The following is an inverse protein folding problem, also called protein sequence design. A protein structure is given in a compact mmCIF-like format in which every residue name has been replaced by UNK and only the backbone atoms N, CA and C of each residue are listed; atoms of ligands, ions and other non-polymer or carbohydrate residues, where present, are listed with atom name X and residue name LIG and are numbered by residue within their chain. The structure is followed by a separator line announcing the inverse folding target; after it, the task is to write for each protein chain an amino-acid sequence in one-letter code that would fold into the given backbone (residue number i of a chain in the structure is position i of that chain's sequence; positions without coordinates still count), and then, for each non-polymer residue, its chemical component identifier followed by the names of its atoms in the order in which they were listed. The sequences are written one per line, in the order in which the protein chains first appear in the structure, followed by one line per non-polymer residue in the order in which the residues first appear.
data_IF_236818477709
#
_entry.id   IF_236818477709
#
_cell.length_a   1.000
_cell.length_b   1.000
_cell.length_c   1.000
_cell.angle_alpha   90.00
_cell.angle_beta   90.00
_cell.angle_gamma   90.00
#
_symmetry.space_group_name_H-M   'P 1'
#
loop_
_entity.id
_entity.type
_entity.pdbx_description
1 polymer ?
#
# COMPACT_ATOMS: atom_id res chain seq x y z
N UNK A 1 -4.01 15.41 6.01
CA UNK A 1 -3.14 15.55 7.63
C UNK A 1 -2.99 14.69 8.96
N UNK A 2 -2.96 14.96 9.50
CA UNK A 2 -3.09 14.38 11.04
C UNK A 2 -3.82 14.77 11.84
N UNK A 3 -4.73 14.27 12.77
CA UNK A 3 -5.47 14.92 14.19
C UNK A 3 -6.38 16.00 13.13
N UNK A 4 -6.80 15.84 11.66
CA UNK A 4 -8.51 16.42 11.24
C UNK A 4 -9.81 15.79 11.36
N UNK A 5 -10.28 16.39 11.95
CA UNK A 5 -11.78 16.29 11.93
C UNK A 5 -12.28 16.00 11.11
N UNK A 6 -12.52 15.00 10.01
CA UNK A 6 -13.39 14.43 9.13
C UNK A 6 -14.68 15.20 9.32
N UNK A 7 -15.65 15.76 8.61
CA UNK A 7 -16.82 16.49 8.70
C UNK A 7 -18.24 15.27 7.97
N UNK A 8 -19.31 14.93 9.08
CA UNK A 8 -19.75 14.09 8.97
C UNK A 8 -21.33 13.90 8.83
N UNK A 9 -21.65 15.79 9.00
CA UNK A 9 -23.19 15.98 8.81
C UNK A 9 -23.65 16.09 7.58
N UNK A 10 -24.63 15.90 7.30
CA UNK A 10 -25.58 15.55 6.34
C UNK A 10 -25.22 16.60 5.44
N UNK A 11 -25.16 17.69 5.53
CA UNK A 11 -24.47 18.60 4.20
C UNK A 11 -23.37 18.58 3.82
N UNK A 12 -22.39 17.78 4.68
CA UNK A 12 -21.18 17.41 4.02
C UNK A 12 -20.80 16.31 2.97
N UNK A 13 -21.73 15.07 4.05
CA UNK A 13 -21.96 14.01 2.88
C UNK A 13 -22.98 14.46 1.66
N UNK A 14 -23.64 15.09 1.58
CA UNK A 14 -24.52 15.57 0.16
C UNK A 14 -23.90 16.54 -0.61
N UNK A 15 -22.54 16.97 0.09
CA UNK A 15 -21.59 17.95 -0.78
C UNK A 15 -20.50 16.70 -1.01
N UNK A 16 -20.26 15.49 -0.45
CA UNK A 16 -19.12 14.32 -1.02
C UNK A 16 -19.97 13.77 -2.38
N UNK A 17 -21.63 13.56 -2.05
CA UNK A 17 -22.21 13.09 -3.46
C UNK A 17 -22.27 13.95 -4.17
N UNK A 18 -22.69 15.25 -4.23
CA UNK A 18 -22.79 16.42 -5.37
C UNK A 18 -21.35 16.52 -6.30
N UNK A 19 -19.96 16.12 -5.59
CA UNK A 19 -19.03 16.07 -5.88
C UNK A 19 -18.30 14.72 -6.93
N UNK A 20 -18.84 13.41 -6.06
CA UNK A 20 -18.62 12.09 -6.48
C UNK A 20 -19.71 12.05 -7.85
N UNK A 21 -20.84 12.49 -7.53
CA UNK A 21 -21.71 12.68 -8.76
C UNK A 21 -20.90 12.97 -9.66
N UNK A 22 -20.73 14.45 -9.94
CA UNK A 22 -20.00 15.43 -10.94
C UNK A 22 -18.71 14.64 -11.57
N UNK A 23 -17.87 13.95 -11.29
CA UNK A 23 -16.67 13.25 -11.17
C UNK A 23 -17.06 12.53 -12.28
N UNK A 24 -18.05 11.68 -11.93
CA UNK A 24 -18.71 10.54 -12.94
C UNK A 24 -19.59 10.88 -14.05
N UNK A 25 -20.47 11.76 -14.12
CA UNK A 25 -21.10 12.51 -15.23
C UNK A 25 -20.46 12.40 -16.64
N UNK A 26 -18.98 12.69 -16.04
CA UNK A 26 -18.20 12.65 -17.49
C UNK A 26 -17.98 11.37 -18.05
N UNK A 27 -18.54 10.62 -17.47
CA UNK A 27 -18.36 8.45 -17.98
C UNK A 27 -19.46 8.57 -18.35
N UNK A 28 -20.95 9.32 -18.28
CA UNK A 28 -21.94 8.97 -18.81
C UNK A 28 -22.89 8.01 -17.24
N UNK A 29 -22.58 8.21 -15.99
CA UNK A 29 -22.81 7.34 -15.01
C UNK A 29 -22.80 8.69 -13.85
N UNK A 30 -23.13 7.88 -12.39
CA UNK A 30 -23.39 8.95 -11.46
C UNK A 30 -24.56 10.03 -11.12
N UNK A 31 -25.03 10.06 -11.96
CA UNK A 31 -26.43 10.73 -11.65
C UNK A 31 -27.07 10.96 -10.67
N UNK A 32 -27.59 9.38 -9.98
CA UNK A 32 -27.51 9.38 -8.44
C UNK A 32 -26.28 9.03 -7.82
N UNK A 33 -25.99 9.59 -6.28
CA UNK A 33 -24.95 9.09 -5.74
C UNK A 33 -25.52 9.29 -4.12
N UNK A 34 -25.23 8.62 -3.28
CA UNK A 34 -25.33 7.88 -1.43
C UNK A 34 -24.67 8.00 -1.14
N UNK A 35 -24.00 8.48 -0.16
CA UNK A 35 -23.17 8.20 0.94
C UNK A 35 -23.76 8.18 2.42
N UNK A 36 -22.98 6.49 2.66
CA UNK A 36 -23.72 6.82 4.30
C UNK A 36 -21.86 6.90 5.27
N UNK A 37 -21.95 7.48 6.64
CA UNK A 37 -20.99 7.34 7.15
C UNK A 37 -20.97 6.26 8.48
N UNK A 38 -20.12 5.57 8.46
CA UNK A 38 -20.05 4.80 9.82
C UNK A 38 -18.55 4.99 10.75
N UNK A 39 -18.83 5.52 11.74
CA UNK A 39 -17.55 5.76 12.95
C UNK A 39 -17.13 3.99 13.42
N UNK A 40 -16.04 3.68 12.95
CA UNK A 40 -15.45 1.97 13.40
C UNK A 40 -14.59 2.97 14.89
N UNK A 41 -14.90 2.51 16.40
CA UNK A 41 -14.05 2.72 17.05
C UNK A 41 -12.54 1.64 17.34
N UNK A 42 -11.70 1.74 18.17
CA UNK A 42 -10.49 1.07 18.51
C UNK A 42 -9.90 0.51 17.39
N UNK A 43 -8.96 1.07 16.29
CA UNK A 43 -8.67 2.66 16.15
C UNK A 43 -9.87 2.93 15.46
N UNK A 44 -9.92 4.36 16.09
CA UNK A 44 -10.68 5.20 15.30
C UNK A 44 -10.59 5.29 13.65
N UNK A 45 -11.58 5.25 13.16
CA UNK A 45 -12.24 5.00 11.55
C UNK A 45 -13.17 5.79 11.30
N UNK A 46 -12.88 6.52 10.39
CA UNK A 46 -14.37 7.15 9.47
C UNK A 46 -14.61 6.41 8.19
N UNK A 47 -15.36 5.63 8.02
CA UNK A 47 -15.89 4.88 7.09
C UNK A 47 -17.04 5.41 5.87
N UNK A 48 -16.62 6.23 4.61
CA UNK A 48 -17.91 6.56 3.85
C UNK A 48 -17.99 5.50 2.75
N UNK A 49 -19.03 4.71 2.76
CA UNK A 49 -19.46 4.25 1.75
C UNK A 49 -20.31 5.10 0.81
N UNK A 50 -19.82 5.32 -0.70
CA UNK A 50 -20.53 6.07 -1.72
C UNK A 50 -20.88 5.12 -2.46
N UNK A 51 -22.41 5.45 -3.01
CA UNK A 51 -22.95 4.37 -3.97
C UNK A 51 -23.31 5.71 -5.01
N UNK A 52 -22.43 5.73 -6.05
CA UNK A 52 -22.75 6.82 -7.03
C UNK A 52 -23.57 5.20 -8.05
N UNK A 53 -24.50 6.42 -9.43
CA UNK A 53 -25.16 5.26 -10.28
C UNK A 53 -24.13 4.88 -11.39
N UNK A 54 -24.44 3.41 -12.08
CA UNK A 54 -23.65 3.16 -12.74
C UNK A 54 -24.41 3.25 -13.75
N UNK A 55 -23.48 2.53 -14.85
CA UNK A 55 -24.42 2.64 -15.96
C UNK A 55 -25.27 1.62 -15.89
N UNK A 56 -26.64 2.26 -16.38
CA UNK A 56 -27.92 1.41 -17.37
C UNK A 56 -27.75 0.19 -17.91
N UNK A 57 -28.41 -0.71 -17.36
CA UNK A 57 -28.33 -1.92 -18.19
C UNK A 57 -29.82 -2.48 -17.69
N UNK A 58 -29.99 -3.65 -19.28
CA UNK A 58 -31.33 -3.76 -19.09
C UNK A 58 -30.89 -5.69 -18.98
N UNK A 59 -31.66 -5.49 -18.16
CA UNK A 59 -31.54 -7.11 -17.50
C UNK A 59 -32.25 -8.14 -18.04
N UNK A 60 -32.17 -9.23 -18.73
CA UNK A 60 -32.72 -10.31 -19.35
C UNK A 60 -33.06 -11.11 -18.59
N UNK A 61 -34.14 -11.24 -17.62
CA UNK A 61 -34.96 -12.51 -17.19
C UNK A 61 -36.24 -12.42 -16.87
N UNK A 62 -36.61 -13.48 -16.24
CA UNK A 62 -37.80 -14.49 -16.00
C UNK A 62 -38.42 -13.26 -14.75
N UNK A 63 -39.64 -12.66 -13.93
CA UNK A 63 -40.66 -12.27 -13.62
C UNK A 63 -40.89 -12.88 -12.25
N UNK A 64 -41.36 -12.48 -11.50
CA UNK A 64 -41.62 -13.87 -10.06
C UNK A 64 -42.94 -14.28 -10.64
N UNK A 65 -43.71 -14.23 -11.83
CA UNK A 65 -44.52 -15.74 -12.36
C UNK A 65 -43.83 -16.22 -13.21
N UNK A 66 -42.96 -15.90 -13.79
CA UNK A 66 -42.24 -16.90 -14.72
C UNK A 66 -42.19 -16.46 -16.05
N UNK A 67 -42.76 -14.68 -16.30
CA UNK A 67 -42.78 -15.03 -17.70
C UNK A 67 -41.50 -13.94 -17.73
N UNK A 68 -40.84 -13.91 -19.05
CA UNK A 68 -40.09 -13.23 -19.99
C UNK A 68 -40.34 -11.85 -19.92
N UNK A 69 -39.13 -11.14 -18.95
CA UNK A 69 -39.32 -9.78 -19.34
C UNK A 69 -37.71 -8.52 -19.09
N UNK A 70 -38.41 -7.94 -20.29
CA UNK A 70 -36.68 -6.78 -20.17
C UNK A 70 -36.94 -5.68 -19.16
N UNK A 71 -35.90 -5.68 -17.83
CA UNK A 71 -35.97 -5.03 -16.92
C UNK A 71 -34.63 -3.88 -16.82
N UNK A 72 -35.24 -2.85 -17.22
CA UNK A 72 -34.64 -2.00 -16.38
C UNK A 72 -33.87 -1.39 -15.15
N UNK A 73 -32.59 -1.72 -15.14
CA UNK A 73 -31.60 -1.44 -13.86
C UNK A 73 -31.29 -0.23 -13.71
N UNK A 74 -30.84 0.45 -12.68
CA UNK A 74 -30.58 1.40 -12.35
C UNK A 74 -29.80 0.80 -11.01
N UNK A 75 -28.43 0.20 -11.39
CA UNK A 75 -27.73 -0.16 -10.86
C UNK A 75 -26.68 0.98 -10.37
N UNK A 76 -26.03 0.72 -8.64
CA UNK A 76 -25.05 1.42 -8.33
C UNK A 76 -23.90 0.53 -7.88
N UNK A 77 -22.87 1.43 -7.97
CA UNK A 77 -21.49 0.68 -7.60
C UNK A 77 -20.81 1.50 -6.32
N UNK A 78 -20.04 0.49 -5.97
CA UNK A 78 -19.62 1.05 -4.37
C UNK A 78 -17.72 1.54 -4.42
N UNK A 79 -17.94 2.81 -3.89
CA UNK A 79 -16.80 3.45 -3.49
C UNK A 79 -16.95 3.01 -1.82
N UNK A 80 -15.32 3.37 -1.08
CA UNK A 80 -15.17 3.00 0.20
C UNK A 80 -14.11 4.18 0.51
N UNK A 81 -14.46 5.35 1.28
CA UNK A 81 -13.36 5.92 1.74
C UNK A 81 -13.12 5.83 3.00
N UNK A 82 -11.79 5.24 3.47
CA UNK A 82 -11.50 5.15 5.38
C UNK A 82 -10.57 6.44 5.88
N UNK A 83 -10.63 6.76 6.42
CA UNK A 83 -9.67 8.32 6.93
C UNK A 83 -9.71 7.59 8.71
N UNK A 84 -8.13 7.95 8.55
CA UNK A 84 -7.83 7.68 9.91
C UNK A 84 -7.36 8.71 10.45
N UNK A 85 -8.06 9.47 11.27
CA UNK A 85 -7.40 10.87 12.03
C UNK A 85 -5.97 10.77 12.56
N UNK A 86 -5.68 10.24 13.53
CA UNK A 86 -4.87 10.11 14.07
C UNK A 86 -3.10 9.37 13.45
N UNK A 87 -3.49 8.80 12.02
CA UNK A 87 -2.23 8.67 11.29
C UNK A 87 -2.41 9.98 10.40
N UNK A 88 -3.61 10.34 10.08
CA UNK A 88 -3.73 11.42 8.79
C UNK A 88 -3.70 10.27 7.35
N UNK A 89 -4.40 9.10 7.41
CA UNK A 89 -4.19 8.26 6.21
C UNK A 89 -6.07 8.24 5.64
N UNK A 90 -5.46 8.26 4.36
CA UNK A 90 -7.07 8.02 3.98
C UNK A 90 -6.63 6.80 2.83
N UNK A 91 -7.75 5.78 3.11
CA UNK A 91 -7.95 4.50 2.15
C UNK A 91 -8.91 4.71 1.36
N UNK A 92 -8.77 4.62 -0.12
CA UNK A 92 -9.58 4.71 -0.88
C UNK A 92 -9.85 3.18 -1.83
N UNK A 93 -11.48 2.78 -1.80
CA UNK A 93 -11.20 1.32 -2.49
C UNK A 93 -12.35 1.50 -3.64
N UNK A 94 -11.62 2.12 -4.91
CA UNK A 94 -12.17 2.09 -6.10
C UNK A 94 -12.09 1.61 -7.16
N UNK A 95 -12.69 0.86 -8.66
CA UNK A 95 -12.69 0.36 -9.24
C UNK A 95 -12.06 1.71 -10.51
N UNK A 96 -10.70 1.13 -11.34
CA UNK A 96 -10.55 2.13 -11.78
C UNK A 96 -8.48 2.80 -11.66
N UNK A 97 -7.96 2.13 -10.34
CA UNK A 97 -7.06 2.04 -9.86
C UNK A 97 -6.59 3.55 -9.88
N UNK A 98 -5.53 4.08 -9.98
CA UNK A 98 -4.79 5.16 -9.65
C UNK A 98 -5.55 6.53 -10.46
N UNK A 99 -6.08 6.27 -11.53
CA UNK A 99 -6.09 7.39 -12.47
C UNK A 99 -7.83 7.99 -11.95
N UNK A 100 -8.81 7.06 -11.01
CA UNK A 100 -9.70 7.43 -10.32
C UNK A 100 -9.14 7.76 -8.78
N UNK A 101 -8.53 6.55 -8.33
CA UNK A 101 -8.52 7.11 -6.80
C UNK A 101 -7.56 8.20 -6.65
N UNK A 102 -6.91 9.35 -7.47
CA UNK A 102 -6.04 10.38 -7.40
C UNK A 102 -7.55 11.43 -7.26
N UNK A 103 -8.49 11.33 -8.10
CA UNK A 103 -8.97 12.49 -8.39
C UNK A 103 -10.46 11.90 -7.15
N UNK A 104 -10.63 11.17 -6.69
CA UNK A 104 -11.66 10.89 -5.73
C UNK A 104 -10.77 11.13 -4.07
N UNK A 105 -9.81 11.21 -3.98
CA UNK A 105 -8.94 11.72 -3.15
C UNK A 105 -9.12 13.30 -2.54
N UNK A 106 -8.51 13.75 -4.42
CA UNK A 106 -8.90 15.53 -4.12
C UNK A 106 -10.01 15.98 -3.90
N UNK A 107 -11.25 15.05 -4.12
CA UNK A 107 -12.77 15.30 -3.52
C UNK A 107 -12.81 15.02 -2.39
N UNK A 108 -12.57 13.95 -1.75
CA UNK A 108 -13.00 13.76 0.06
C UNK A 108 -12.18 15.07 0.34
N UNK A 109 -10.25 14.69 0.09
CA UNK A 109 -9.93 16.15 0.98
C UNK A 109 -10.30 17.54 1.29
N UNK A 110 -10.99 18.25 -0.06
CA UNK A 110 -11.57 19.27 -0.22
C UNK A 110 -13.51 18.94 0.80
N UNK A 111 -13.75 18.06 0.06
CA UNK A 111 -15.04 18.01 0.73
C UNK A 111 -15.46 17.42 2.19
N UNK A 112 -14.87 16.85 2.69
CA UNK A 112 -14.71 16.16 3.93
C UNK A 112 -13.25 16.39 4.91
N UNK A 113 -12.26 16.90 4.55
CA UNK A 113 -11.41 17.29 5.48
C UNK A 113 -11.14 18.59 5.28
N UNK A 114 -11.60 19.74 4.32
CA UNK A 114 -11.62 20.67 4.76
C UNK A 114 -10.51 21.35 4.02
N UNK A 115 -9.63 20.52 2.69
CA UNK A 115 -8.13 21.28 2.43
C UNK A 115 -8.51 21.25 0.83
N UNK A 116 -7.88 22.63 0.76
CA UNK A 116 -8.14 22.95 -0.61
C UNK A 116 -7.57 22.39 -1.42
N UNK A 117 -6.75 22.02 -1.26
CA UNK A 117 -5.67 20.58 -2.18
C UNK A 117 -5.24 19.87 -1.93
N UNK A 118 -5.31 18.74 -2.25
CA UNK A 118 -4.64 17.13 -2.13
C UNK A 118 -3.29 17.68 -1.55
N UNK A 119 -3.20 17.42 -0.14
CA UNK A 119 -1.34 17.35 0.42
C UNK A 119 -0.86 16.87 -0.75
N UNK A 120 0.50 17.92 -1.11
CA UNK A 120 1.46 16.95 -1.52
C UNK A 120 1.51 15.21 -1.54
N UNK A 121 1.70 14.59 -2.34
CA UNK A 121 2.07 12.90 -1.90
C UNK A 121 3.43 13.35 -1.41
N UNK A 122 3.70 12.76 -0.22
CA UNK A 122 5.08 12.96 0.15
C UNK A 122 6.46 12.35 -0.50
N UNK A 123 7.04 12.85 -1.76
CA UNK A 123 7.65 12.16 -2.47
C UNK A 123 8.54 11.27 -2.24
N UNK A 124 9.30 11.73 -0.26
CA UNK A 124 10.02 11.20 0.36
C UNK A 124 9.71 9.76 0.05
N UNK A 125 10.61 8.94 0.21
CA UNK A 125 10.38 7.28 0.45
C UNK A 125 9.99 7.17 1.75
N UNK A 126 9.15 6.37 2.54
CA UNK A 126 8.91 6.00 3.91
C UNK A 126 10.14 4.96 4.31
N UNK A 127 10.55 4.47 2.96
CA UNK A 127 11.92 3.41 3.44
C UNK A 127 13.36 3.71 2.79
N UNK A 128 14.07 3.85 3.43
CA UNK A 128 15.42 3.79 2.67
C UNK A 128 16.34 2.99 3.07
N UNK A 129 16.59 2.14 1.02
CA UNK A 129 16.95 1.42 1.18
C UNK A 129 18.32 1.30 1.13
N UNK A 130 19.12 2.58 1.27
CA UNK A 130 20.89 2.59 0.74
C UNK A 130 21.28 2.11 1.77
N UNK A 131 21.15 1.86 3.05
CA UNK A 131 21.88 0.86 3.97
C UNK A 131 22.27 -0.71 3.38
N UNK A 132 21.15 -0.82 2.38
CA UNK A 132 21.10 -2.51 1.97
C UNK A 132 22.27 -2.57 0.71
N UNK A 133 22.85 -1.47 0.58
CA UNK A 133 23.73 -1.74 -0.21
C UNK A 133 25.25 -2.01 0.46
N UNK A 134 25.65 -1.36 1.31
CA UNK A 134 26.20 -2.60 2.73
C UNK A 134 25.97 -3.70 2.64
N UNK A 135 27.11 -4.76 1.96
CA UNK A 135 27.00 -5.54 1.74
C UNK A 135 27.26 -6.38 3.48
N UNK A 136 28.02 -5.98 3.77
CA UNK A 136 28.33 -6.17 6.10
C UNK A 136 27.39 -5.96 6.60
N UNK A 137 26.17 -5.14 6.39
CA UNK A 137 25.35 -4.63 7.15
C UNK A 137 24.92 -5.09 8.26
N UNK A 138 25.43 -4.83 9.78
CA UNK A 138 24.54 -6.31 10.43
C UNK A 138 23.14 -5.43 10.41
N UNK A 139 22.78 -6.17 10.28
CA UNK A 139 21.28 -6.21 10.93
C UNK A 139 20.84 -6.72 12.63
N UNK A 140 21.75 -5.99 13.51
CA UNK A 140 21.62 -6.00 14.87
C UNK A 140 20.85 -6.47 15.70
N UNK A 141 20.22 -7.25 16.40
CA UNK A 141 19.05 -7.89 16.71
C UNK A 141 18.81 -8.20 18.27
N UNK A 142 17.97 -7.88 19.29
CA UNK A 142 17.42 -8.27 20.35
C UNK A 142 17.62 -9.89 20.21
N UNK A 143 18.10 -10.31 21.26
CA UNK A 143 17.77 -12.29 21.31
C UNK A 143 16.52 -12.42 21.92
N UNK A 144 15.62 -11.31 22.94
CA UNK A 144 14.90 -11.22 23.32
C UNK A 144 13.19 -11.62 22.23
N UNK A 145 13.54 -11.27 21.04
CA UNK A 145 12.57 -11.08 20.07
C UNK A 145 12.49 -12.40 19.23
N UNK A 146 13.91 -13.12 19.36
CA UNK A 146 13.45 -14.43 18.94
C UNK A 146 14.05 -14.83 17.90
N UNK A 147 14.71 -13.46 17.12
CA UNK A 147 15.49 -13.88 15.70
C UNK A 147 16.02 -14.37 15.21
N UNK A 148 16.46 -15.55 14.89
CA UNK A 148 17.82 -16.19 14.82
C UNK A 148 18.86 -15.46 13.93
N UNK A 149 18.36 -15.31 12.42
CA UNK A 149 18.63 -14.90 11.71
C UNK A 149 18.24 -13.68 10.34
N UNK A 150 18.48 -13.19 9.61
CA UNK A 150 17.88 -12.08 8.83
C UNK A 150 18.80 -12.10 7.58
N UNK A 151 18.23 -12.37 6.80
CA UNK A 151 18.59 -12.71 5.10
C UNK A 151 18.52 -11.92 4.04
N UNK A 152 19.18 -10.85 3.53
CA UNK A 152 18.56 -10.81 1.48
C UNK A 152 18.62 -11.69 0.92
N UNK A 153 17.44 -11.75 0.48
CA UNK A 153 17.07 -12.67 -0.65
C UNK A 153 16.95 -12.22 -1.92
N UNK A 154 16.38 -11.21 -2.03
CA UNK A 154 16.65 -10.40 -3.48
C UNK A 154 16.89 -9.18 -3.61
N UNK A 155 17.38 -8.34 -4.48
CA UNK A 155 17.76 -6.94 -4.25
C UNK A 155 17.32 -7.09 -5.69
N UNK A 156 16.51 -5.59 -5.48
CA UNK A 156 16.55 -4.83 -7.37
C UNK A 156 16.90 -3.45 -7.86
N UNK A 157 18.15 -3.54 -8.02
CA UNK A 157 19.20 -2.02 -8.58
C UNK A 157 18.62 -1.30 -9.88
N UNK A 158 18.08 -0.25 -9.57
CA UNK A 158 18.31 1.00 -10.74
C UNK A 158 19.88 0.85 -11.09
N UNK A 159 19.57 1.00 -12.23
CA UNK A 159 21.08 1.23 -13.22
C UNK A 159 20.97 2.82 -13.60
N UNK A 160 21.94 3.25 -13.23
CA UNK A 160 22.14 4.73 -13.98
C UNK A 160 22.36 4.78 -15.33
N UNK A 161 21.96 6.42 -15.43
CA UNK A 161 21.91 6.43 -17.27
C UNK A 161 20.37 6.75 -18.15
N UNK A 162 19.31 6.42 -16.47
CA UNK A 162 17.98 6.78 -16.82
C UNK A 162 17.19 5.45 -17.86
N UNK A 163 16.17 5.93 -17.96
CA UNK A 163 15.39 4.79 -19.14
C UNK A 163 15.00 3.53 -18.13
N UNK A 164 14.41 3.79 -17.01
CA UNK A 164 13.45 3.17 -16.03
C UNK A 164 14.49 1.57 -16.08
N UNK A 165 15.63 1.60 -16.14
CA UNK A 165 16.10 0.19 -16.16
C UNK A 165 16.45 -0.44 -14.84
N UNK A 166 15.95 -1.50 -14.59
CA UNK A 166 15.94 -2.68 -13.78
C UNK A 166 16.55 -3.82 -13.68
N UNK A 167 17.70 -3.95 -12.66
CA UNK A 167 18.29 -5.52 -12.79
C UNK A 167 17.36 -6.18 -10.92
N UNK A 168 17.05 -6.99 -11.34
CA UNK A 168 16.57 -8.39 -9.94
C UNK A 168 17.68 -8.87 -10.34
N UNK A 169 17.87 -9.37 -8.85
CA UNK A 169 18.97 -10.35 -8.54
C UNK A 169 18.42 -11.32 -7.61
N UNK A 170 17.68 -12.43 -7.56
CA UNK A 170 17.44 -13.29 -6.40
C UNK A 170 18.62 -14.85 -6.26
N UNK A 171 18.72 -14.61 -5.15
CA UNK A 171 20.00 -15.34 -4.59
C UNK A 171 19.12 -16.41 -3.42
N UNK A 172 18.94 -17.40 -3.30
CA UNK A 172 19.17 -18.56 -1.83
C UNK A 172 19.96 -18.31 -0.55
N UNK A 173 20.05 -16.87 -0.05
CA UNK A 173 20.57 -16.49 0.77
C UNK A 173 20.26 -17.30 2.76
N UNK A 174 20.92 -17.87 2.85
CA UNK A 174 20.86 -18.16 4.17
C UNK A 174 21.56 -18.48 5.14
N UNK A 175 21.16 -18.70 6.55
CA UNK A 175 22.31 -18.01 7.64
C UNK A 175 23.65 -18.81 7.24
N UNK A 176 24.50 -19.77 6.66
CA UNK A 176 25.55 -19.95 5.76
C UNK A 176 26.23 -19.26 4.85
N UNK A 177 25.36 -18.69 4.20
CA UNK A 177 25.56 -17.90 3.44
C UNK A 177 24.57 -16.45 3.21
N UNK A 178 24.75 -16.02 3.95
CA UNK A 178 23.65 -14.54 3.83
C UNK A 178 24.01 -13.66 3.05
N UNK A 179 25.18 -13.51 2.37
CA UNK A 179 25.85 -12.32 1.57
C UNK A 179 25.64 -13.23 -0.33
N UNK A 180 24.89 -14.00 -0.56
CA UNK A 180 24.51 -14.83 -1.54
C UNK A 180 24.06 -13.98 -2.59
N UNK A 181 22.93 -12.72 -2.03
CA UNK A 181 22.58 -11.70 -3.50
C UNK A 181 23.97 -10.85 -3.63
N UNK A 182 25.00 -10.29 -3.13
CA UNK A 182 25.82 -9.72 -3.34
C UNK A 182 27.03 -10.55 -4.04
N UNK A 183 27.26 -11.73 -3.32
CA UNK A 183 28.23 -12.50 -4.90
C UNK A 183 27.90 -12.58 -6.18
N UNK A 184 26.44 -12.61 -6.19
CA UNK A 184 25.52 -12.58 -7.64
C UNK A 184 25.72 -11.22 -8.19
N UNK A 185 25.16 -10.45 -7.42
CA UNK A 185 25.63 -8.88 -7.87
C UNK A 185 26.86 -8.78 -8.32
N UNK A 186 28.24 -8.91 -7.58
CA UNK A 186 29.47 -8.51 -7.80
C UNK A 186 30.29 -9.66 -9.39
N UNK A 187 29.08 -11.14 -9.12
CA UNK A 187 29.60 -12.07 -10.34
C UNK A 187 28.89 -11.19 -11.83
N UNK A 188 28.09 -10.65 -11.22
CA UNK A 188 26.81 -10.05 -12.44
C UNK A 188 27.14 -8.26 -13.20
N UNK A 189 27.49 -7.57 -12.14
CA UNK A 189 27.80 -6.61 -12.47
C UNK A 189 29.86 -6.28 -12.69
N UNK A 190 29.70 -5.78 -13.93
CA UNK A 190 31.11 -5.18 -14.41
C UNK A 190 31.56 -3.89 -13.80
N UNK A 191 31.86 -4.15 -12.51
CA UNK A 191 32.41 -3.23 -11.51
C UNK A 191 33.40 -2.13 -12.40
N UNK A 192 34.12 -1.85 -13.44
CA UNK A 192 34.43 -1.18 -14.15
C UNK A 192 33.85 0.38 -14.42
N UNK A 193 32.65 -0.33 -15.20
CA UNK A 193 31.08 0.67 -15.30
C UNK A 193 30.10 0.84 -14.58
N UNK A 194 30.00 -0.07 -13.31
CA UNK A 194 28.95 0.21 -12.36
C UNK A 194 29.18 -0.16 -11.09
N UNK A 195 29.87 0.65 -10.23
CA UNK A 195 29.76 0.32 -8.56
C UNK A 195 28.48 0.12 -8.15
N UNK A 196 28.19 -0.65 -7.09
CA UNK A 196 27.32 -0.85 -6.06
C UNK A 196 27.20 0.80 -5.56
N UNK A 197 27.97 1.50 -5.56
CA UNK A 197 27.56 3.15 -4.75
C UNK A 197 27.23 3.93 -5.75
N UNK A 198 26.93 3.73 -6.82
CA UNK A 198 26.34 4.46 -8.38
C UNK A 198 25.07 3.68 -8.75
N UNK A 199 24.71 2.95 -8.35
CA UNK A 199 23.14 2.28 -8.23
C UNK A 199 22.27 2.49 -6.89
N UNK A 200 20.94 2.83 -7.39
CA UNK A 200 19.86 2.56 -6.49
C UNK A 200 19.09 0.99 -5.93
N UNK A 201 19.06 1.36 -4.81
CA UNK A 201 18.25 -0.18 -4.50
C UNK A 201 16.44 0.40 -4.49
N UNK A 202 16.30 -0.31 -5.77
CA UNK A 202 14.45 0.05 -5.56
C UNK A 202 13.45 -1.14 -4.83
N UNK A 203 13.88 -2.14 -4.94
CA UNK A 203 12.86 -3.09 -3.98
C UNK A 203 14.51 -3.69 -3.37
N UNK A 204 13.72 -4.22 -2.25
CA UNK A 204 14.75 -5.41 -0.99
C UNK A 204 13.68 -6.60 -0.51
N UNK A 205 14.08 -7.84 -0.82
CA UNK A 205 13.55 -8.62 -0.07
C UNK A 205 14.28 -9.49 0.98
N UNK A 206 13.23 -9.34 1.98
CA UNK A 206 14.14 -9.46 3.75
C UNK A 206 13.52 -11.27 3.89
N UNK A 207 14.16 -12.27 4.45
CA UNK A 207 13.35 -13.19 5.48
C UNK A 207 14.14 -13.20 6.87
N UNK A 208 13.36 -13.13 7.36
CA UNK A 208 13.76 -13.40 9.02
C UNK A 208 13.69 -14.76 9.37
N UNK A 209 14.43 -15.66 10.00
CA UNK A 209 14.34 -16.76 10.58
C UNK A 209 14.67 -16.36 11.94
N UNK A 210 12.65 -16.69 12.87
CA UNK A 210 12.86 -16.68 14.58
C UNK A 210 13.13 -18.35 14.74
N UNK A 211 13.48 -18.09 16.21
CA UNK A 211 14.39 -19.34 16.72
C UNK A 211 12.99 -20.14 17.21
N UNK A 212 13.25 -21.74 17.38
CA UNK A 212 12.22 -22.68 17.72
C UNK A 212 12.18 -22.27 19.09
N UNK A 213 10.84 -21.80 19.96
CA UNK A 213 10.18 -22.00 20.74
C UNK A 213 9.38 -23.35 21.25
N UNK A 214 9.09 -23.93 22.22
CA UNK A 214 8.58 -25.20 22.81
C UNK A 214 8.18 -26.34 21.57
N UNK A 215 9.47 -26.96 20.95
CA UNK A 215 9.21 -28.23 20.41
C UNK A 215 8.58 -27.65 19.21
N UNK A 216 8.61 -26.83 18.34
CA UNK A 216 7.83 -26.14 17.25
C UNK A 216 8.71 -25.87 15.84
N UNK A 217 8.44 -26.10 15.06
CA UNK A 217 9.64 -25.66 13.80
C UNK A 217 10.07 -24.56 13.86
N UNK A 218 11.34 -24.13 12.97
CA UNK A 218 11.79 -22.63 12.84
C UNK A 218 10.66 -22.07 12.48
N UNK A 219 10.16 -20.14 12.53
CA UNK A 219 9.17 -19.92 11.84
C UNK A 219 9.77 -18.81 10.76
N UNK A 220 9.49 -18.99 9.63
CA UNK A 220 10.20 -18.15 8.52
C UNK A 220 9.28 -16.89 8.25
N UNK A 221 9.45 -15.39 7.88
CA UNK A 221 8.83 -14.55 7.42
C UNK A 221 9.82 -13.73 6.63
N UNK A 222 9.03 -13.61 5.27
CA UNK A 222 9.85 -12.91 4.05
C UNK A 222 8.66 -11.91 3.92
N UNK A 223 9.58 -11.17 3.62
CA UNK A 223 8.46 -9.82 3.12
C UNK A 223 9.10 -9.14 1.98
N UNK A 224 8.61 -7.70 1.51
CA UNK A 224 9.00 -7.33 0.41
C UNK A 224 8.93 -5.40 0.75
N UNK A 225 9.93 -4.94 0.38
CA UNK A 225 10.46 -3.14 1.09
C UNK A 225 10.47 -2.67 -0.24
N UNK A 226 9.75 -1.60 -0.43
CA UNK A 226 9.59 -1.06 -1.62
C UNK A 226 10.19 0.86 -1.03
N UNK A 227 10.43 1.75 -1.58
CA UNK A 227 10.61 3.08 -1.32
C UNK A 227 9.60 3.90 -0.38
N UNK A 228 8.18 3.24 -1.02
CA UNK A 228 7.04 4.17 -0.23
C UNK A 228 6.29 2.70 -0.12
N UNK A 229 6.31 1.38 0.27
CA UNK A 229 5.49 0.50 0.73
C UNK A 229 6.20 -0.92 1.03
N UNK A 230 5.98 -1.45 1.97
CA UNK A 230 6.43 -2.95 2.83
C UNK A 230 5.21 -3.89 3.02
N UNK A 231 5.18 -5.27 2.50
CA UNK A 231 4.42 -6.18 2.43
C UNK A 231 3.93 -6.84 3.87
N UNK A 232 4.29 -6.35 4.93
CA UNK A 232 4.27 -6.23 6.00
C UNK A 232 2.98 -5.80 6.64
N UNK A 233 2.00 -6.63 7.10
CA UNK A 233 0.78 -7.12 8.08
C UNK A 233 0.99 -6.95 9.41
N UNK A 234 0.07 -6.42 9.92
CA UNK A 234 -0.45 -5.99 11.40
C UNK A 234 -0.41 -7.78 12.52
N UNK A 235 0.45 -8.86 11.92
CA UNK A 235 0.46 -10.33 12.75
C UNK A 235 1.83 -9.85 13.65
N UNK A 236 1.78 -10.55 15.13
CA UNK A 236 2.78 -10.52 15.87
C UNK A 236 4.37 -10.69 15.42
N UNK A 237 4.21 -11.57 14.38
CA UNK A 237 5.95 -11.05 13.67
C UNK A 237 6.19 -10.13 12.87
N UNK A 238 4.81 -9.53 12.14
CA UNK A 238 5.09 -8.37 11.28
C UNK A 238 5.65 -7.32 12.21
N UNK A 239 4.97 -7.31 13.14
CA UNK A 239 5.30 -6.29 14.22
C UNK A 239 6.91 -6.03 14.60
N UNK A 240 7.02 -7.52 14.92
CA UNK A 240 8.59 -7.45 15.51
C UNK A 240 9.61 -7.20 13.67
N UNK A 241 9.28 -7.64 13.07
CA UNK A 241 9.47 -6.93 11.95
C UNK A 241 10.06 -5.33 11.52
N UNK A 242 8.51 -4.65 11.67
CA UNK A 242 8.11 -3.31 11.61
C UNK A 242 9.08 -2.81 12.61
N UNK A 243 8.92 -2.94 14.09
CA UNK A 243 10.59 -2.93 15.04
C UNK A 243 11.69 -2.45 14.33
N UNK A 244 12.21 -3.16 14.11
CA UNK A 244 13.61 -3.75 13.14
C UNK A 244 13.92 -2.54 11.99
N UNK A 245 12.78 -2.54 10.79
CA UNK A 245 12.84 -1.69 10.12
C UNK A 245 12.98 -0.18 10.63
N UNK A 246 12.49 0.01 12.16
CA UNK A 246 12.78 1.52 12.32
C UNK A 246 14.42 1.57 12.96
N UNK A 247 14.97 0.13 13.99
CA UNK A 247 15.91 0.19 14.59
C UNK A 247 17.22 0.46 13.64
N UNK A 248 16.89 -0.13 12.09
CA UNK A 248 18.45 0.14 11.38
C UNK A 248 17.88 0.91 10.42
N UNK A 249 16.82 1.79 10.53
CA UNK A 249 16.78 3.29 9.93
C UNK A 249 16.16 3.14 8.53
N UNK A 250 15.76 1.94 8.13
CA UNK A 250 15.42 1.91 7.22
C UNK A 250 13.89 2.00 7.19
N UNK A 251 13.15 2.14 8.03
CA UNK A 251 12.14 2.76 8.10
C UNK A 251 12.37 4.22 8.33
N UNK A 252 11.66 5.34 8.17
CA UNK A 252 11.58 6.56 8.59
C UNK A 252 10.92 6.55 9.80
N UNK A 253 11.08 6.93 10.97
CA UNK A 253 10.16 7.61 12.09
C UNK A 253 8.51 8.30 11.78
#
# INVERSE_FOLDING_TARGET
GKDLTPAVEAEDLRALELEVSAFYARQGRGRFCHVDNYLRQDPARHCYFTYPEDHASTDLGFNEAGEWERRHRKSAFEIIFVYRPEDGILEISAKGGKKVVEPLAAIFCKTILGLDDLPEDDTRPLFDLSVLQDRDFDFERDPEDGIESVCVRELTIEMPGGGNRYVGLDAPASPEAPHAVYDLISDALDEKKVSMEDVRISLAKLQFTFASRDGKKPKTLTFTIYPKRVTLKDQPLHQVAKKYLKRWEIARA
#
